data_IF_792071943330
#
_entry.id   IF_792071943330
#
_cell.length_a   1.000
_cell.length_b   1.000
_cell.length_c   1.000
_cell.angle_alpha   90.00
_cell.angle_beta   90.00
_cell.angle_gamma   90.00
#
_symmetry.space_group_name_H-M   'P 1'
#
loop_
_entity.id
_entity.type
_entity.pdbx_description
1 polymer ?
#
# COMPACT_ATOMS: atom_id res chain seq x y z
N UNK A 1 -12.15 3.12 16.51
CA UNK A 1 -12.17 1.87 15.35
C UNK A 1 -11.40 1.02 16.60
N UNK A 2 -12.04 0.20 17.35
CA UNK A 2 -12.25 -0.23 18.27
C UNK A 2 -11.17 -2.13 18.37
N UNK A 3 -11.45 -2.56 16.78
CA UNK A 3 -10.73 -3.21 16.28
C UNK A 3 -11.34 -3.51 15.08
N UNK A 4 -10.09 -2.87 13.88
CA UNK A 4 -10.24 -3.54 12.32
C UNK A 4 -9.42 -5.50 12.14
N UNK A 5 -10.83 -5.86 11.83
CA UNK A 5 -10.43 -7.34 11.47
C UNK A 5 -9.46 -7.92 10.43
N UNK A 6 -8.13 -8.58 9.97
CA UNK A 6 -7.85 -8.26 9.06
C UNK A 6 -8.38 -8.55 7.55
N UNK A 7 -9.67 -9.59 7.40
CA UNK A 7 -10.76 -9.26 6.59
C UNK A 7 -11.38 -8.28 6.29
N UNK A 8 -11.88 -7.16 6.92
CA UNK A 8 -11.74 -6.02 6.55
C UNK A 8 -11.21 -5.16 5.51
N UNK A 9 -9.59 -5.16 5.90
CA UNK A 9 -8.67 -4.94 5.05
C UNK A 9 -8.87 -5.62 4.00
N UNK A 10 -8.55 -6.84 3.59
CA UNK A 10 -8.91 -7.27 2.53
C UNK A 10 -10.12 -7.37 1.82
N UNK A 11 -10.94 -7.42 2.32
CA UNK A 11 -11.90 -6.77 1.65
C UNK A 11 -12.22 -5.69 0.86
N UNK A 12 -11.62 -4.30 1.45
CA UNK A 12 -11.50 -2.77 1.07
C UNK A 12 -10.38 -3.33 -0.19
N UNK A 13 -9.18 -4.03 0.17
CA UNK A 13 -8.42 -4.04 -1.29
C UNK A 13 -8.89 -4.98 -2.53
N UNK A 14 -9.85 -5.66 -2.47
CA UNK A 14 -10.67 -6.21 -3.09
C UNK A 14 -11.41 -4.99 -3.63
N UNK A 15 -11.96 -4.28 -3.13
CA UNK A 15 -13.00 -3.26 -3.80
C UNK A 15 -12.27 -2.30 -4.08
N UNK A 16 -10.95 -1.97 -4.11
CA UNK A 16 -10.23 -0.89 -4.46
C UNK A 16 -9.35 -1.61 -6.16
N UNK A 17 -9.34 -3.15 -5.87
CA UNK A 17 -9.20 -3.34 -7.19
C UNK A 17 -10.22 -3.32 -8.56
N UNK A 18 -11.25 -3.57 -8.03
CA UNK A 18 -12.08 -4.11 -8.65
C UNK A 18 -12.91 -2.66 -9.10
N UNK A 19 -13.09 -1.38 -8.43
CA UNK A 19 -13.18 0.29 -8.89
C UNK A 19 -11.97 0.98 -9.52
N UNK A 20 -10.95 0.38 -9.10
CA UNK A 20 -10.32 1.39 -9.80
C UNK A 20 -8.68 1.08 -10.44
N UNK A 21 -8.62 -0.69 -10.63
CA UNK A 21 -7.36 -1.48 -11.00
C UNK A 21 -6.76 -1.84 -10.07
N UNK A 22 -6.10 -0.61 -9.07
CA UNK A 22 -4.97 -0.86 -8.16
C UNK A 22 -4.91 0.20 -7.17
N UNK A 23 -4.09 0.41 -6.13
CA UNK A 23 -4.12 1.13 -5.07
C UNK A 23 -3.20 2.18 -5.74
N UNK A 24 -2.30 1.87 -6.49
CA UNK A 24 -1.65 2.82 -6.82
C UNK A 24 -2.08 4.17 -8.47
N UNK A 25 -3.36 2.98 -9.03
CA UNK A 25 -3.84 3.84 -9.89
C UNK A 25 -4.95 4.43 -9.29
N UNK A 26 -5.33 4.27 -7.88
CA UNK A 26 -6.41 5.16 -7.52
C UNK A 26 -5.69 6.42 -6.43
N UNK A 27 -4.46 6.42 -5.66
CA UNK A 27 -3.77 7.13 -5.62
C UNK A 27 -3.54 8.28 -6.94
N UNK A 28 -2.87 8.06 -7.49
CA UNK A 28 -2.68 9.06 -9.37
C UNK A 28 -3.50 9.52 -9.76
N UNK A 29 -4.95 8.54 -9.49
CA UNK A 29 -6.17 9.31 -10.77
C UNK A 29 -7.02 9.97 -9.76
N UNK A 30 -7.28 9.32 -8.51
CA UNK A 30 -8.35 10.13 -7.48
C UNK A 30 -7.71 10.77 -6.69
N UNK A 31 -6.80 10.36 -5.95
CA UNK A 31 -5.96 11.65 -5.03
C UNK A 31 -5.12 12.69 -5.28
N UNK A 32 -5.02 12.57 -7.00
CA UNK A 32 -4.07 13.55 -7.82
C UNK A 32 -2.47 13.61 -7.14
N UNK A 33 -2.01 12.45 -6.78
CA UNK A 33 -0.66 12.46 -6.39
C UNK A 33 0.30 12.08 -7.28
N UNK A 34 1.21 12.82 -7.80
CA UNK A 34 2.36 12.70 -8.53
C UNK A 34 2.90 11.61 -8.45
N UNK A 35 3.66 10.75 -9.74
CA UNK A 35 4.52 10.13 -9.56
C UNK A 35 5.62 10.37 -8.80
N UNK A 36 6.22 11.79 -8.85
CA UNK A 36 7.80 11.60 -7.91
C UNK A 36 7.00 12.47 -6.53
N UNK A 37 5.80 12.98 -6.25
CA UNK A 37 5.44 13.28 -4.68
C UNK A 37 5.27 11.16 -4.22
N UNK A 38 4.93 10.41 -4.75
CA UNK A 38 5.02 9.34 -4.29
C UNK A 38 6.45 8.84 -4.28
N UNK A 39 7.15 8.70 -5.10
CA UNK A 39 8.75 8.85 -4.72
C UNK A 39 9.22 9.45 -3.86
N UNK A 40 8.84 10.40 -3.71
CA UNK A 40 9.62 11.29 -2.44
C UNK A 40 8.90 10.76 -1.21
N UNK A 41 7.64 9.81 -1.08
CA UNK A 41 6.81 9.56 -0.06
C UNK A 41 7.50 7.98 0.48
N UNK A 42 8.11 7.39 -1.28
CA UNK A 42 9.13 5.62 -0.44
C UNK A 42 9.95 5.69 -0.35
N UNK A 43 11.12 7.52 -0.43
CA UNK A 43 12.32 7.75 0.21
C UNK A 43 11.95 8.09 1.45
N UNK A 44 11.22 8.80 2.31
CA UNK A 44 10.87 9.20 3.55
C UNK A 44 10.61 8.05 4.48
N UNK A 45 9.55 7.38 4.13
CA UNK A 45 8.71 6.55 4.75
C UNK A 45 9.35 5.22 4.79
N UNK A 46 9.90 4.65 3.47
CA UNK A 46 10.46 3.14 3.68
C UNK A 46 11.56 3.05 4.69
N UNK A 47 11.85 3.27 5.46
CA UNK A 47 12.96 2.66 6.33
C UNK A 47 13.65 1.23 5.98
N UNK A 48 14.53 0.87 5.15
CA UNK A 48 15.29 -0.23 5.23
C UNK A 48 15.21 -1.21 6.84
N UNK A 49 14.81 -2.50 6.54
CA UNK A 49 15.38 -2.69 7.93
C UNK A 49 16.64 -2.78 8.64
N UNK A 50 16.72 -1.89 9.79
CA UNK A 50 18.46 -1.98 9.85
C UNK A 50 19.07 -3.07 10.54
N UNK A 51 18.82 -4.32 10.28
CA UNK A 51 19.18 -5.59 10.64
C UNK A 51 18.97 -7.21 9.68
N UNK A 52 19.35 -6.68 8.61
CA UNK A 52 19.30 -7.43 8.02
C UNK A 52 17.89 -8.91 7.43
N UNK A 53 16.92 -8.21 8.65
CA UNK A 53 15.68 -8.74 8.54
C UNK A 53 15.08 -8.78 7.11
N UNK A 54 15.39 -9.36 5.75
CA UNK A 54 14.39 -9.56 4.82
C UNK A 54 13.13 -9.37 5.47
N UNK A 55 12.21 -8.71 5.38
CA UNK A 55 10.60 -9.15 5.45
C UNK A 55 10.37 -9.50 4.03
N UNK A 56 10.40 -11.03 4.15
CA UNK A 56 10.35 -12.14 2.87
C UNK A 56 9.44 -11.25 1.81
N UNK A 57 9.24 -11.19 0.77
CA UNK A 57 8.37 -10.37 -0.01
C UNK A 57 7.25 -10.90 -0.23
N UNK A 58 7.06 -12.51 0.05
CA UNK A 58 6.59 -13.87 -0.34
C UNK A 58 5.78 -13.79 0.94
N UNK A 59 5.77 -12.53 1.45
CA UNK A 59 4.37 -12.56 2.71
C UNK A 59 3.79 -11.22 2.46
N UNK A 60 3.83 -10.34 1.67
CA UNK A 60 3.34 -9.17 1.17
C UNK A 60 2.43 -9.55 0.11
N UNK A 61 2.47 -10.53 -0.60
CA UNK A 61 1.24 -11.30 -1.43
C UNK A 61 0.45 -11.71 -0.64
N UNK A 62 -0.64 -10.94 -0.17
CA UNK A 62 -2.19 -11.69 0.75
C UNK A 62 -2.84 -10.28 0.89
#
# INVERSE_FOLDING_TARGET
MLSSRPESMLATLKVMREEYGSVEEYVLNECRVSPDEIERLRRNFIVEPQNGVVLDAERAVL
#
